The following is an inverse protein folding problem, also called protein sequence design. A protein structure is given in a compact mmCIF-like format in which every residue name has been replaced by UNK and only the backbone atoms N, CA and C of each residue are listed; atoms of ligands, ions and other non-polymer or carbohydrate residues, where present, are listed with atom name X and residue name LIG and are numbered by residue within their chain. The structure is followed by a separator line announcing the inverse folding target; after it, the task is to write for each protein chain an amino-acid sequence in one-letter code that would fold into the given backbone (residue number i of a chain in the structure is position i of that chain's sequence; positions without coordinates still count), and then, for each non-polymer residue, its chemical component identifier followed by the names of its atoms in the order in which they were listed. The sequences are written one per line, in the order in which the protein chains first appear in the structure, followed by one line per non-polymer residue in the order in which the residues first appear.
data_IF_822296867180
#
_entry.id   IF_822296867180
#
_cell.length_a   1.000
_cell.length_b   1.000
_cell.length_c   1.000
_cell.angle_alpha   90.00
_cell.angle_beta   90.00
_cell.angle_gamma   90.00
#
_symmetry.space_group_name_H-M   'P 1'
#
loop_
_entity.id
_entity.type
_entity.pdbx_description
1 polymer ?
#
# COMPACT_ATOMS: atom_id res chain seq x y z
N UNK A 1 15.32 -6.26 0.53
CA UNK A 1 13.87 -5.31 1.18
C UNK A 1 13.53 -4.05 0.61
N UNK A 2 12.66 -3.70 -0.27
CA UNK A 2 12.06 -2.40 0.35
C UNK A 2 11.83 -1.81 0.77
N UNK A 3 12.46 -0.89 1.80
CA UNK A 3 11.94 0.17 2.95
C UNK A 3 10.76 1.13 2.03
N UNK A 4 9.87 1.62 2.60
CA UNK A 4 9.27 3.03 2.32
C UNK A 4 10.58 4.19 1.74
N UNK A 5 11.39 4.32 2.71
CA UNK A 5 12.73 5.11 2.47
C UNK A 5 13.11 4.34 1.01
N UNK A 6 13.58 3.08 0.58
CA UNK A 6 14.02 2.66 -0.50
C UNK A 6 12.81 3.09 -1.70
N UNK A 7 11.53 2.66 -1.23
CA UNK A 7 10.45 3.38 -2.47
C UNK A 7 10.49 4.59 -3.28
N UNK A 8 10.80 5.25 -1.88
CA UNK A 8 11.22 6.86 -1.70
C UNK A 8 12.69 7.57 -2.15
N UNK A 9 13.33 6.59 -2.24
CA UNK A 9 14.96 7.05 -2.61
C UNK A 9 15.38 6.50 -3.73
N UNK A 10 15.09 5.32 -3.99
CA UNK A 10 15.30 5.22 -5.66
C UNK A 10 14.92 5.54 -6.52
N UNK A 11 14.10 6.67 -6.87
CA UNK A 11 12.75 7.02 -7.00
C UNK A 11 13.12 8.51 -7.30
N UNK A 12 12.77 9.26 -8.40
CA UNK A 12 12.74 10.61 -8.88
C UNK A 12 11.19 11.18 -8.56
N UNK A 13 10.90 11.90 -8.50
CA UNK A 13 9.17 12.89 -7.80
C UNK A 13 8.31 12.33 -9.09
N UNK A 14 8.73 11.47 -10.14
CA UNK A 14 7.59 10.92 -10.96
C UNK A 14 7.18 9.53 -10.37
N UNK A 15 8.08 8.77 -9.66
CA UNK A 15 8.05 7.85 -9.77
C UNK A 15 7.63 7.38 -8.23
N UNK A 16 7.53 8.33 -6.95
CA UNK A 16 6.54 8.48 -5.93
C UNK A 16 5.32 8.37 -6.36
N UNK A 17 4.74 8.83 -7.21
CA UNK A 17 3.39 8.96 -7.86
C UNK A 17 3.07 7.88 -8.67
N UNK A 18 3.66 6.50 -8.87
CA UNK A 18 3.12 5.95 -9.57
C UNK A 18 3.15 4.40 -8.79
N UNK A 19 1.97 3.20 -9.52
CA UNK A 19 1.96 1.87 -9.25
C UNK A 19 3.37 1.34 -9.47
N UNK A 20 3.71 0.32 -8.77
CA UNK A 20 4.88 -0.75 -9.03
C UNK A 20 4.41 -1.80 -8.65
N UNK A 21 4.38 -2.69 -9.58
CA UNK A 21 4.47 -4.16 -9.70
C UNK A 21 5.72 -4.52 -10.93
N UNK A 22 5.92 -5.86 -10.62
CA UNK A 22 7.15 -6.57 -11.45
C UNK A 22 6.36 -7.96 -11.69
N UNK A 23 6.82 -8.54 -12.73
CA UNK A 23 6.41 -10.02 -13.09
C UNK A 23 7.77 -10.62 -12.47
N UNK A 24 6.96 -11.76 -11.72
CA UNK A 24 8.00 -12.59 -11.78
C UNK A 24 7.54 -14.47 -11.55
N UNK A 25 8.59 -15.01 -12.06
CA UNK A 25 8.49 -16.40 -12.21
C UNK A 25 9.02 -16.93 -10.81
N UNK A 26 7.32 -18.01 -10.35
CA UNK A 26 7.55 -18.38 -9.15
C UNK A 26 6.98 -20.13 -8.94
N UNK A 27 7.83 -20.65 -8.28
CA UNK A 27 7.34 -22.51 -8.31
C UNK A 27 6.30 -22.16 -6.75
N UNK A 28 5.29 -23.50 -7.55
CA UNK A 28 4.40 -23.99 -6.80
C UNK A 28 4.61 -24.29 -5.66
N UNK A 29 4.61 -23.93 -4.63
CA UNK A 29 5.19 -24.94 -3.25
C UNK A 29 4.65 -26.43 -3.15
N UNK A 30 3.52 -26.72 -3.59
CA UNK A 30 2.92 -27.90 -3.80
C UNK A 30 3.57 -28.95 -4.86
N UNK A 31 3.45 -28.30 -6.30
CA UNK A 31 3.87 -29.42 -7.51
C UNK A 31 5.09 -28.64 -8.00
N UNK A 32 5.45 -27.88 -7.80
CA UNK A 32 6.77 -27.34 -8.32
C UNK A 32 6.68 -26.49 -9.45
N UNK A 33 5.33 -26.62 -10.24
CA UNK A 33 5.24 -26.07 -11.37
C UNK A 33 5.36 -24.54 -11.33
N UNK A 34 6.22 -24.22 -11.90
CA UNK A 34 6.77 -22.78 -12.58
C UNK A 34 5.42 -22.02 -13.17
N UNK A 35 5.39 -20.47 -13.08
CA UNK A 35 4.49 -20.17 -13.64
C UNK A 35 5.14 -18.27 -13.33
N UNK A 36 4.54 -17.76 -13.86
CA UNK A 36 4.78 -16.07 -13.92
C UNK A 36 3.28 -15.41 -13.31
N UNK A 37 3.41 -14.66 -12.29
CA UNK A 37 3.04 -13.92 -11.89
C UNK A 37 3.44 -12.13 -11.28
N UNK A 38 2.11 -11.42 -11.56
CA UNK A 38 2.59 -9.91 -10.85
C UNK A 38 2.27 -9.41 -9.75
N UNK A 39 3.50 -9.44 -8.98
CA UNK A 39 3.75 -8.91 -8.14
C UNK A 39 3.67 -7.32 -7.65
N UNK A 40 2.68 -6.69 -7.03
CA UNK A 40 2.13 -5.54 -6.41
C UNK A 40 3.36 -5.28 -5.07
N UNK A 41 4.11 -3.67 -5.06
CA UNK A 41 4.80 -3.56 -3.81
C UNK A 41 4.17 -2.24 -3.93
N UNK A 42 3.15 -1.20 -4.91
CA UNK A 42 2.54 0.07 -4.43
C UNK A 42 1.43 0.35 -5.60
N UNK A 43 0.39 0.88 -5.04
CA UNK A 43 -1.03 1.03 -5.78
C UNK A 43 -1.11 2.51 -5.76
N UNK A 44 -1.30 3.43 -6.67
CA UNK A 44 -1.49 4.56 -6.67
C UNK A 44 -3.21 4.29 -7.07
N UNK A 45 -3.78 4.78 -6.44
CA UNK A 45 -5.07 4.46 -6.56
C UNK A 45 -5.94 5.75 -7.72
N UNK A 46 -5.81 6.90 -7.36
CA UNK A 46 -5.83 7.94 -8.59
C UNK A 46 -5.59 7.67 -10.09
N UNK A 47 -4.46 6.74 -9.99
CA UNK A 47 -3.65 6.40 -11.64
C UNK A 47 -3.63 4.77 -11.94
N UNK A 48 -4.34 3.93 -11.19
CA UNK A 48 -4.22 2.36 -11.20
C UNK A 48 -5.92 1.91 -10.76
N UNK A 49 -6.72 1.99 -11.21
CA UNK A 49 -8.09 1.47 -10.79
C UNK A 49 -8.23 -0.10 -10.74
N UNK A 50 -7.41 -0.30 -11.90
CA UNK A 50 -7.48 -2.29 -11.56
C UNK A 50 -6.33 -2.74 -10.44
N UNK A 51 -5.25 -1.95 -9.79
CA UNK A 51 -4.93 -2.17 -8.79
C UNK A 51 -5.31 -2.06 -7.50
N UNK A 52 -6.30 -1.25 -7.38
CA UNK A 52 -7.25 -0.49 -6.42
C UNK A 52 -8.58 -1.67 -6.26
N UNK A 53 -9.05 -2.36 -7.38
CA UNK A 53 -9.79 -3.62 -7.49
C UNK A 53 -9.41 -4.53 -7.17
N UNK A 54 -7.98 -5.22 -7.73
CA UNK A 54 -7.71 -6.44 -7.29
C UNK A 54 -7.44 -6.09 -5.60
N UNK A 55 -7.10 -5.12 -5.08
CA UNK A 55 -6.88 -5.17 -3.39
C UNK A 55 -8.14 -5.46 -2.76
N UNK A 56 -9.11 -4.78 -3.30
CA UNK A 56 -10.43 -4.85 -2.66
C UNK A 56 -11.34 -6.39 -2.75
N UNK A 57 -10.76 -6.98 -3.70
CA UNK A 57 -11.24 -8.14 -4.27
C UNK A 57 -10.33 -9.26 -3.56
N UNK A 58 -9.36 -9.02 -2.90
CA UNK A 58 -8.80 -9.74 -2.45
C UNK A 58 -7.84 -10.65 -3.34
N UNK A 59 -7.63 -10.01 -4.41
CA UNK A 59 -6.58 -11.16 -5.55
C UNK A 59 -5.17 -10.68 -5.85
N UNK A 60 -4.78 -9.18 -5.41
CA UNK A 60 -3.79 -8.65 -4.66
C UNK A 60 -2.77 -9.53 -4.12
N UNK A 61 -1.39 -9.52 -4.77
CA UNK A 61 -0.46 -10.43 -4.29
C UNK A 61 -1.18 -12.09 -3.82
N UNK A 62 -1.75 -12.33 -4.71
CA UNK A 62 -2.34 -13.68 -4.37
C UNK A 62 -1.71 -14.68 -5.38
N UNK A 63 -1.55 -15.74 -4.97
CA UNK A 63 -1.03 -16.82 -5.78
C UNK A 63 -2.16 -17.73 -6.01
N UNK A 64 -2.24 -18.71 -7.22
CA UNK A 64 -3.44 -19.75 -7.50
C UNK A 64 -2.57 -20.11 -8.49
N UNK A 65 -2.21 -21.48 -8.26
CA UNK A 65 -1.35 -22.41 -9.35
C UNK A 65 -2.42 -22.98 -10.11
N UNK A 66 -2.07 -22.60 -11.45
CA UNK A 66 -2.90 -23.34 -12.95
C UNK A 66 -2.40 -24.89 -13.10
N UNK A 67 -1.95 -25.33 -12.16
CA UNK A 67 -1.84 -26.68 -11.95
C UNK A 67 -2.20 -27.48 -11.14
N UNK A 68 -2.15 -27.09 -10.12
CA UNK A 68 -2.85 -27.93 -8.84
C UNK A 68 -3.98 -27.42 -7.97
N UNK A 69 -4.07 -26.01 -8.46
CA UNK A 69 -4.98 -24.95 -7.73
C UNK A 69 -4.43 -24.69 -6.17
N UNK A 70 -3.42 -24.85 -5.79
CA UNK A 70 -2.85 -24.41 -4.18
C UNK A 70 -2.65 -23.33 -4.66
N UNK A 71 -3.19 -22.61 -3.38
CA UNK A 71 -3.17 -20.66 -3.28
C UNK A 71 -2.80 -20.17 -1.75
N UNK A 72 -2.26 -19.57 -1.98
CA UNK A 72 -1.20 -18.74 -0.67
C UNK A 72 -1.21 -17.21 -0.95
N UNK A 73 -1.28 -16.29 -0.12
CA UNK A 73 -0.51 -14.85 0.06
C UNK A 73 0.71 -15.05 -0.39
N UNK A 74 0.76 -14.17 -1.07
CA UNK A 74 2.94 -13.34 -1.22
C UNK A 74 2.83 -12.66 -0.45
N UNK A 75 3.70 -12.78 0.90
CA UNK A 75 3.90 -11.98 1.90
C UNK A 75 4.85 -10.82 1.36
N UNK A 76 4.41 -9.78 0.37
CA UNK A 76 5.13 -8.69 -0.06
C UNK A 76 4.73 -7.61 0.43
N UNK A 77 5.06 -6.48 1.44
CA UNK A 77 4.86 -5.12 1.74
C UNK A 77 4.72 -4.52 0.71
N UNK A 78 3.34 -3.75 0.83
CA UNK A 78 2.04 -3.25 -0.72
C UNK A 78 1.99 -1.85 0.43
N UNK A 79 2.57 -0.56 -0.26
CA UNK A 79 1.84 0.64 0.12
C UNK A 79 0.77 0.92 -0.96
N UNK A 80 -0.54 1.71 -0.17
CA UNK A 80 -1.68 1.42 -0.94
C UNK A 80 -1.59 3.32 -0.92
N UNK A 81 -1.64 4.05 -1.97
CA UNK A 81 -1.93 5.84 -1.57
C UNK A 81 -2.89 6.13 -2.76
N UNK A 82 -3.84 7.16 -2.53
CA UNK A 82 -4.49 7.72 -3.23
C UNK A 82 -4.41 9.65 -2.78
N UNK A 83 -3.73 10.07 -3.44
CA UNK A 83 -3.44 11.48 -3.74
C UNK A 83 -4.42 12.27 -3.56
N UNK A 84 -5.45 11.99 -4.51
CA UNK A 84 -6.78 12.87 -4.45
C UNK A 84 -7.54 13.00 -3.16
N UNK A 85 -7.45 11.49 -2.64
CA UNK A 85 -8.29 11.43 -0.67
C UNK A 85 -6.85 12.02 -0.02
N UNK A 86 -5.92 12.24 -0.16
CA UNK A 86 -4.77 12.23 1.26
C UNK A 86 -4.72 10.61 1.86
N UNK A 87 -5.06 9.56 1.53
CA UNK A 87 -5.02 8.50 2.24
C UNK A 87 -3.35 7.40 1.43
N UNK A 88 -2.60 7.05 2.88
CA UNK A 88 -1.22 6.35 2.60
C UNK A 88 -1.48 5.23 3.63
N UNK A 89 -1.56 4.80 3.44
CA UNK A 89 -1.42 2.95 4.02
C UNK A 89 -0.57 2.15 3.53
N UNK A 90 0.27 1.42 4.60
CA UNK A 90 1.48 0.30 4.34
C UNK A 90 1.12 -0.56 5.20
N UNK A 91 1.16 -1.61 4.36
CA UNK A 91 1.19 -3.17 4.59
C UNK A 91 2.07 -3.95 4.93
N UNK A 92 2.90 -4.38 5.89
CA UNK A 92 3.64 -5.14 6.18
C UNK A 92 3.74 -6.59 6.43
N UNK A 93 3.78 -7.41 5.50
CA UNK A 93 3.93 -8.89 6.04
C UNK A 93 3.83 -8.77 8.03
N UNK A 94 3.84 -9.76 8.64
CA UNK A 94 3.90 -9.57 10.58
C UNK A 94 5.71 -10.27 10.51
N UNK A 95 6.01 -10.59 10.10
CA UNK A 95 7.33 -11.66 10.08
C UNK A 95 8.29 -10.30 9.72
N UNK A 96 8.03 -9.35 9.20
CA UNK A 96 8.80 -8.13 9.07
C UNK A 96 9.14 -7.58 10.37
N UNK A 97 8.29 -7.95 11.62
CA UNK A 97 8.48 -7.12 12.77
C UNK A 97 9.66 -7.61 13.83
N UNK A 98 9.62 -9.53 13.13
CA UNK A 98 10.97 -9.73 14.07
C UNK A 98 12.39 -9.71 13.54
N UNK A 99 12.68 -8.46 12.32
CA UNK A 99 13.81 -8.13 11.96
C UNK A 99 14.40 -6.74 12.41
N UNK A 100 15.62 -6.08 12.92
CA UNK A 100 15.98 -5.30 13.54
C UNK A 100 15.95 -3.76 12.77
N UNK A 101 16.28 -4.46 11.29
CA UNK A 101 16.29 -3.44 10.22
C UNK A 101 15.07 -2.27 9.86
N UNK A 102 14.08 -3.21 9.93
CA UNK A 102 12.45 -3.47 10.15
C UNK A 102 12.08 -2.26 11.48
N UNK A 103 12.21 -2.82 12.42
CA UNK A 103 12.11 -1.77 13.25
C UNK A 103 12.71 -0.55 13.79
N UNK A 104 13.93 -0.34 13.25
CA UNK A 104 15.11 1.08 12.67
C UNK A 104 13.95 1.95 12.06
N UNK A 105 13.16 1.32 11.08
CA UNK A 105 12.31 2.41 10.33
C UNK A 105 11.00 3.50 11.18
N UNK A 106 10.71 2.99 13.03
CA UNK A 106 9.83 4.10 13.38
C UNK A 106 10.70 4.08 14.32
N UNK A 107 9.66 5.45 14.70
CA UNK A 107 10.12 5.81 16.52
C UNK A 107 8.96 4.88 17.57
N UNK A 108 9.32 5.30 18.30
CA UNK A 108 8.84 4.62 19.73
C UNK A 108 7.00 4.76 19.58
N UNK A 109 6.45 5.49 19.06
CA UNK A 109 5.04 5.78 18.79
C UNK A 109 4.44 4.55 17.16
N UNK A 110 5.32 4.40 16.54
CA UNK A 110 5.70 3.09 15.54
C UNK A 110 4.89 4.37 14.16
N UNK A 111 5.70 5.80 13.98
CA UNK A 111 5.64 6.30 13.42
C UNK A 111 6.46 6.44 12.50
N UNK A 112 6.78 6.74 10.91
CA UNK A 112 7.47 6.01 10.20
C UNK A 112 8.54 7.20 10.67
N UNK A 113 10.56 6.90 10.65
CA UNK A 113 11.02 7.76 10.58
C UNK A 113 11.66 8.10 9.10
N UNK A 114 10.59 9.75 8.89
CA UNK A 114 10.78 10.06 7.43
C UNK A 114 12.30 10.68 7.57
N UNK A 115 13.52 10.14 7.26
CA UNK A 115 15.09 10.72 7.64
C UNK A 115 14.97 11.92 7.09
N UNK A 116 15.55 13.17 7.46
CA UNK A 116 16.28 14.48 7.23
C UNK A 116 17.21 14.24 5.23
N UNK A 117 17.35 13.08 5.26
CA UNK A 117 18.38 12.34 3.84
C UNK A 117 17.76 12.49 2.69
N UNK A 118 16.22 12.36 2.70
CA UNK A 118 15.90 12.08 1.53
C UNK A 118 15.94 13.73 0.43
N UNK A 119 16.76 13.81 -0.71
CA UNK A 119 16.85 15.18 -1.32
C UNK A 119 15.80 15.15 -1.95
N UNK A 120 14.49 15.17 -1.90
CA UNK A 120 13.28 14.93 -2.94
C UNK A 120 12.27 15.44 -1.84
N UNK A 121 11.38 16.78 -1.98
CA UNK A 121 9.93 16.65 -1.17
C UNK A 121 9.21 15.14 -1.46
N UNK A 122 8.88 14.59 -0.23
CA UNK A 122 7.88 13.70 0.14
C UNK A 122 6.31 14.27 -0.17
N UNK A 123 5.85 14.00 -0.56
CA UNK A 123 4.19 14.34 -1.29
C UNK A 123 3.43 14.40 0.21
N UNK A 124 3.00 15.14 0.73
CA UNK A 124 2.23 15.68 2.05
C UNK A 124 0.94 14.45 2.71
N UNK A 125 0.75 13.84 1.56
CA UNK A 125 0.20 12.60 2.20
C UNK A 125 0.43 11.66 2.23
N UNK A 126 2.05 11.03 1.60
CA UNK A 126 2.87 10.65 2.17
C UNK A 126 3.70 10.39 3.82
N UNK A 127 3.67 11.90 4.36
CA UNK A 127 4.34 12.21 5.54
C UNK A 127 3.47 11.58 6.58
N UNK A 128 2.38 11.38 6.51
CA UNK A 128 1.39 10.13 7.59
C UNK A 128 0.99 9.11 7.24
N UNK A 129 1.55 8.10 6.69
CA UNK A 129 1.73 6.68 6.64
C UNK A 129 1.39 5.89 7.54
N UNK A 130 -0.86 5.42 7.42
CA UNK A 130 -0.61 4.33 8.19
C UNK A 130 -0.24 2.80 8.31
N UNK A 131 -0.11 2.44 9.14
CA UNK A 131 0.43 1.26 9.32
C UNK A 131 -0.11 0.05 9.65
N UNK A 132 -0.41 -1.14 8.59
CA UNK A 132 -1.20 -1.85 9.20
C UNK A 132 -0.37 -3.35 8.50
N UNK A 133 -0.86 -4.50 9.53
CA UNK A 133 -0.10 -5.64 9.31
C UNK A 133 -0.85 -7.14 9.06
N UNK A 134 -2.08 -6.60 8.71
CA UNK A 134 -3.33 -7.58 8.10
C UNK A 134 -3.60 -6.98 7.02
N UNK A 135 -3.87 -7.62 5.51
CA UNK A 135 -4.09 -7.25 4.56
C UNK A 135 -6.11 -6.65 4.56
N UNK A 136 -6.50 -7.15 5.36
CA UNK A 136 -8.58 -7.31 5.78
C UNK A 136 -8.17 -5.56 6.65
N UNK A 137 -7.07 -5.80 7.50
CA UNK A 137 -6.99 -4.44 8.03
C UNK A 137 -6.57 -3.03 7.11
N UNK A 138 -6.09 -3.32 6.12
CA UNK A 138 -5.25 -2.19 5.06
C UNK A 138 -6.59 -2.15 4.47
N UNK A 139 -7.38 -2.95 3.99
CA UNK A 139 -8.83 -2.43 3.04
C UNK A 139 -9.99 -2.10 4.02
N UNK A 140 -10.18 -2.51 5.14
CA UNK A 140 -10.73 -1.95 6.51
C UNK A 140 -10.58 -0.18 6.57
N UNK A 141 -9.38 0.19 7.11
CA UNK A 141 -8.85 1.06 7.01
C UNK A 141 -8.70 2.58 5.57
N UNK A 142 -8.11 1.52 4.66
CA UNK A 142 -9.33 2.48 3.26
C UNK A 142 -10.48 3.49 3.18
N UNK A 143 -11.46 1.87 3.21
CA UNK A 143 -12.70 2.18 3.52
C UNK A 143 -13.02 2.88 4.60
N UNK A 144 -12.67 2.91 5.59
CA UNK A 144 -13.14 4.27 6.67
C UNK A 144 -12.36 5.20 6.27
N UNK A 145 -11.50 5.49 6.00
CA UNK A 145 -11.12 6.79 5.51
C UNK A 145 -12.27 6.96 4.25
N UNK A 146 -12.02 6.63 3.14
CA UNK A 146 -13.29 6.59 2.36
C UNK A 146 -14.44 7.57 2.96
N UNK A 147 -15.18 6.68 3.89
CA UNK A 147 -16.33 6.74 4.48
C UNK A 147 -16.44 8.05 5.21
N UNK A 148 -15.30 8.58 6.05
CA UNK A 148 -15.05 9.38 6.74
C UNK A 148 -14.82 10.73 6.15
N UNK A 149 -14.56 10.71 4.71
CA UNK A 149 -13.88 11.88 3.98
C UNK A 149 -15.81 12.63 3.55
N UNK A 150 -15.98 11.27 2.63
CA UNK A 150 -17.60 11.70 2.39
C UNK A 150 -18.35 12.27 3.29
N UNK A 151 -18.43 11.42 4.83
CA UNK A 151 -19.03 12.32 5.73
C UNK A 151 -18.92 13.53 6.27
N UNK A 152 -17.85 14.15 6.24
CA UNK A 152 -17.24 15.54 6.46
C UNK A 152 -17.68 16.17 5.51
N UNK A 153 -17.31 15.87 4.11
CA UNK A 153 -17.52 16.37 2.86
C UNK A 153 -19.94 17.12 3.00
N UNK A 154 -20.55 15.69 3.17
CA UNK A 154 -21.95 16.03 3.13
C UNK A 154 -22.17 17.00 5.06
N UNK A 155 -21.11 17.06 5.99
CA UNK A 155 -21.42 17.79 6.67
C UNK A 155 -21.21 19.37 6.45
N UNK A 156 -20.44 19.55 5.80
CA UNK A 156 -19.77 20.87 5.35
C UNK A 156 -20.65 21.55 4.48
N UNK A 157 -21.37 20.57 3.28
CA UNK A 157 -22.72 21.19 2.43
C UNK A 157 -23.61 21.77 2.99
N UNK A 158 -24.32 20.86 4.48
CA UNK A 158 -25.35 21.37 5.08
C UNK A 158 -25.05 22.42 6.18
N UNK A 159 -23.96 22.84 6.40
CA UNK A 159 -23.66 23.71 7.26
C UNK A 159 -23.26 25.50 6.58
N UNK A 160 -23.90 25.22 4.95
CA UNK A 160 -23.70 26.72 4.73
C UNK A 160 -25.28 27.05 3.86
N UNK A 161 -26.12 27.27 4.74
CA UNK A 161 -27.46 27.99 4.15
C UNK A 161 -27.18 29.26 3.45
N UNK A 162 -26.26 29.24 2.60
CA UNK A 162 -26.45 30.74 1.98
C UNK A 162 -26.08 31.82 2.11
N UNK A 163 -24.95 32.19 1.52
CA UNK A 163 -24.82 33.71 0.72
C UNK A 163 -26.18 33.81 -0.39
N UNK A 164 -27.51 33.98 0.03
CA UNK A 164 -28.70 34.46 -0.93
C UNK A 164 -28.95 36.58 -0.08
#
# INVERSE_FOLDING_TARGET
MINLAVILSNQTKKEVSVSIHENRTVNCPKCQHEQNITIWSSINAALNPDGRNKLFEGAINHFKCDKCQYESLIPVPLLYHDPDRKIAVHYFPPESMKKTEFLNQFDIYGKFIVANEVDFDVPEHLMDVHIVFNMNELVNYIIFREMLLEFHQQKQSKTDPGLN
#
